data_IF_341988217494
#
_entry.id   IF_341988217494
#
_cell.length_a   1.000
_cell.length_b   1.000
_cell.length_c   1.000
_cell.angle_alpha   90.00
_cell.angle_beta   90.00
_cell.angle_gamma   90.00
#
_symmetry.space_group_name_H-M   'P 1'
#
loop_
_entity.id
_entity.type
_entity.pdbx_description
1 polymer ?
#
# COMPACT_ATOMS: atom_id res chain seq x y z
N UNK A 1 17.94 -48.43 4.92
CA UNK A 1 17.95 -47.29 6.67
C UNK A 1 17.13 -46.31 5.84
N UNK A 2 15.63 -46.06 5.74
CA UNK A 2 14.75 -46.24 7.14
C UNK A 2 14.40 -44.57 6.65
N UNK A 3 13.70 -44.26 6.41
CA UNK A 3 12.09 -44.10 6.01
C UNK A 3 12.20 -43.38 7.63
N UNK A 4 12.61 -41.81 8.40
CA UNK A 4 11.66 -41.24 9.31
C UNK A 4 10.84 -40.11 8.62
N UNK A 5 9.77 -40.65 8.35
CA UNK A 5 8.63 -39.39 8.63
C UNK A 5 8.68 -38.23 7.85
N UNK A 6 8.31 -38.05 7.04
CA UNK A 6 7.24 -36.99 6.65
C UNK A 6 6.20 -36.95 7.57
N UNK A 7 6.21 -36.36 8.73
CA UNK A 7 5.39 -36.35 9.60
C UNK A 7 4.50 -34.99 8.61
N UNK A 8 3.39 -35.31 8.21
CA UNK A 8 2.36 -35.08 7.79
C UNK A 8 1.81 -34.15 9.42
N UNK A 9 2.07 -32.71 9.12
CA UNK A 9 1.76 -32.33 9.92
C UNK A 9 -0.03 -31.56 9.84
N UNK A 10 -0.87 -32.72 10.53
CA UNK A 10 -2.16 -32.87 10.04
C UNK A 10 -3.14 -31.77 11.12
N UNK A 11 -2.65 -30.75 10.54
CA UNK A 11 -3.66 -29.31 11.18
C UNK A 11 -4.27 -30.23 12.12
N UNK A 12 -4.01 -29.52 13.81
CA UNK A 12 -5.36 -29.52 14.71
C UNK A 12 -6.43 -29.30 14.34
N UNK A 13 -7.70 -29.93 14.37
CA UNK A 13 -8.91 -29.58 14.09
C UNK A 13 -9.27 -28.44 14.91
N UNK A 14 -9.38 -26.83 14.27
CA UNK A 14 -9.41 -25.17 15.17
C UNK A 14 -8.55 -24.60 15.05
N UNK A 15 -6.95 -25.18 14.04
CA UNK A 15 -6.30 -24.05 14.05
C UNK A 15 -6.66 -22.53 13.61
N UNK A 16 -7.62 -22.60 12.25
CA UNK A 16 -8.07 -22.12 11.45
C UNK A 16 -8.84 -20.81 12.15
N UNK A 17 -9.50 -21.19 13.52
CA UNK A 17 -10.38 -20.31 14.68
C UNK A 17 -9.23 -19.73 15.29
N UNK A 18 -8.62 -20.47 15.95
CA UNK A 18 -7.09 -19.76 17.10
C UNK A 18 -6.58 -18.63 15.97
N UNK A 19 -6.13 -18.74 14.49
CA UNK A 19 -5.10 -18.04 14.21
C UNK A 19 -6.04 -16.93 13.78
N UNK A 20 -7.50 -16.84 13.01
CA UNK A 20 -8.32 -16.11 13.23
C UNK A 20 -8.53 -15.01 14.32
N UNK A 21 -8.83 -15.32 15.92
CA UNK A 21 -8.32 -14.99 17.32
C UNK A 21 -7.09 -14.33 17.33
N UNK A 22 -6.05 -14.55 16.65
CA UNK A 22 -4.97 -13.92 16.61
C UNK A 22 -4.41 -12.64 15.91
N UNK A 23 -5.30 -12.76 14.29
CA UNK A 23 -5.19 -11.81 13.55
C UNK A 23 -6.78 -10.47 13.35
N UNK A 24 -7.24 -11.29 14.47
CA UNK A 24 -8.77 -10.25 14.92
C UNK A 24 -8.06 -8.68 15.14
N UNK A 25 -7.51 -8.50 16.10
CA UNK A 25 -6.79 -7.11 16.39
C UNK A 25 -6.39 -6.42 15.27
N UNK A 26 -5.21 -6.95 14.36
CA UNK A 26 -4.99 -6.06 13.25
C UNK A 26 -5.44 -5.94 12.28
N UNK A 27 -7.51 -6.48 11.88
CA UNK A 27 -8.04 -6.64 10.94
C UNK A 27 -9.09 -5.56 11.33
N UNK A 28 -9.45 -5.82 13.00
CA UNK A 28 -9.78 -4.12 13.13
C UNK A 28 -9.12 -2.97 13.33
N UNK A 29 -8.04 -3.32 13.31
CA UNK A 29 -7.60 -1.87 12.82
C UNK A 29 -7.15 -1.60 11.75
N UNK A 30 -7.14 -2.57 10.53
CA UNK A 30 -7.30 -2.28 9.20
C UNK A 30 -8.40 -1.81 8.93
N UNK A 31 -9.43 -2.34 9.57
CA UNK A 31 -11.21 -1.80 9.05
C UNK A 31 -11.30 -0.42 9.41
N UNK A 32 -10.58 -0.13 10.60
CA UNK A 32 -11.43 0.87 11.64
C UNK A 32 -10.47 1.93 10.92
N UNK A 33 -8.91 2.28 10.45
CA UNK A 33 -7.81 3.20 10.55
C UNK A 33 -7.90 3.04 8.84
N UNK A 34 -8.20 2.18 7.70
CA UNK A 34 -8.08 2.27 6.64
C UNK A 34 -9.39 1.62 5.93
N UNK A 35 -9.73 1.04 5.96
CA UNK A 35 -11.08 0.11 5.16
C UNK A 35 -11.97 1.48 4.99
N UNK A 36 -12.82 1.88 6.52
CA UNK A 36 -13.42 2.40 7.03
C UNK A 36 -13.44 4.08 6.30
N UNK A 37 -12.58 4.48 6.41
CA UNK A 37 -12.38 5.94 6.20
C UNK A 37 -11.77 6.20 4.25
N UNK A 38 -11.44 4.89 3.72
CA UNK A 38 -11.19 4.97 2.43
C UNK A 38 -12.71 4.69 1.51
N UNK A 39 -13.70 3.89 2.20
CA UNK A 39 -14.86 3.82 2.17
C UNK A 39 -15.57 5.27 1.93
N UNK A 40 -15.53 5.60 2.84
CA UNK A 40 -16.14 7.09 3.59
C UNK A 40 -15.85 8.23 2.24
N UNK A 41 -14.18 7.84 1.87
CA UNK A 41 -13.88 8.99 0.92
C UNK A 41 -14.34 8.87 -0.33
N UNK A 42 -14.01 7.64 -0.48
CA UNK A 42 -14.96 7.16 -2.03
C UNK A 42 -16.83 7.50 -2.03
N UNK A 43 -17.31 7.44 -0.76
CA UNK A 43 -18.58 8.33 -0.75
C UNK A 43 -18.68 9.35 -1.08
N UNK A 44 -17.64 10.01 -0.40
CA UNK A 44 -18.13 11.59 -0.36
C UNK A 44 -17.75 12.32 -2.00
N UNK A 45 -16.51 11.76 -2.58
CA UNK A 45 -16.05 11.89 -3.99
C UNK A 45 -17.38 11.50 -4.82
N UNK A 46 -18.13 11.53 -4.39
CA UNK A 46 -19.63 11.49 -5.44
C UNK A 46 -20.79 12.05 -4.94
N UNK A 47 -20.47 12.66 -4.05
CA UNK A 47 -21.03 13.73 -3.61
C UNK A 47 -20.58 15.28 -4.00
N UNK A 48 -21.39 16.13 -3.93
CA UNK A 48 -21.04 17.55 -3.82
C UNK A 48 -20.74 18.12 -2.18
N UNK A 49 -20.40 17.65 -1.71
CA UNK A 49 -20.11 17.72 -0.45
C UNK A 49 -18.85 18.87 -0.03
N UNK A 50 -19.52 19.57 0.82
CA UNK A 50 -18.35 20.86 0.80
C UNK A 50 -17.85 20.44 2.74
N UNK A 51 -16.74 21.32 3.17
CA UNK A 51 -16.42 20.68 4.94
C UNK A 51 -17.40 21.71 5.07
N UNK A 52 -18.23 22.79 5.20
CA UNK A 52 -18.67 23.98 5.69
C UNK A 52 -20.20 23.13 5.62
N UNK A 53 -20.89 22.56 4.60
CA UNK A 53 -22.10 22.46 3.98
C UNK A 53 -22.60 20.70 3.29
N UNK A 54 -23.58 20.39 4.16
CA UNK A 54 -23.62 18.92 3.28
C UNK A 54 -24.17 19.44 1.88
N UNK A 55 -23.94 18.09 1.57
CA UNK A 55 -23.97 18.26 -0.38
C UNK A 55 -25.11 17.32 -0.84
N UNK A 56 -24.90 17.42 -2.01
CA UNK A 56 -26.26 16.33 -2.41
C UNK A 56 -25.52 15.13 -3.18
N UNK A 57 -25.51 14.03 -3.81
CA UNK A 57 -25.68 12.72 -4.29
C UNK A 57 -25.19 13.62 -6.01
N UNK A 58 -24.03 13.47 -6.44
CA UNK A 58 -23.71 14.00 -8.06
C UNK A 58 -23.11 12.91 -8.74
N UNK A 59 -23.41 11.56 -8.41
CA UNK A 59 -22.74 10.45 -8.57
C UNK A 59 -21.02 10.75 -9.26
N UNK A 60 -20.88 10.95 -10.90
CA UNK A 60 -19.60 10.67 -11.38
C UNK A 60 -19.50 12.09 -11.78
N UNK A 61 -19.74 13.13 -11.62
CA UNK A 61 -19.88 14.61 -12.05
C UNK A 61 -18.62 15.15 -11.71
N UNK A 62 -18.42 15.29 -10.10
CA UNK A 62 -17.15 15.16 -10.23
C UNK A 62 -15.73 15.07 -10.49
N UNK A 63 -15.58 13.93 -11.16
CA UNK A 63 -14.50 13.33 -12.11
C UNK A 63 -14.83 13.48 -13.38
N UNK A 64 -15.93 13.73 -14.01
CA UNK A 64 -15.95 14.33 -15.11
C UNK A 64 -15.48 15.82 -14.90
N UNK A 65 -15.67 16.47 -14.50
CA UNK A 65 -15.12 18.04 -14.23
C UNK A 65 -13.54 18.01 -14.05
N UNK A 66 -13.00 17.09 -13.12
CA UNK A 66 -11.61 17.17 -12.89
C UNK A 66 -10.81 16.97 -14.25
N UNK A 67 -11.90 16.50 -14.76
CA UNK A 67 -10.84 15.67 -16.09
C UNK A 67 -11.14 16.87 -17.37
N UNK A 68 -12.11 17.40 -17.13
CA UNK A 68 -12.29 18.01 -18.83
C UNK A 68 -12.03 19.96 -18.02
N UNK A 69 -12.34 20.16 -16.85
CA UNK A 69 -12.37 21.54 -16.99
C UNK A 69 -11.06 22.19 -15.82
N UNK A 70 -10.52 21.01 -15.54
CA UNK A 70 -9.27 21.20 -14.21
C UNK A 70 -7.81 21.08 -15.05
N UNK A 71 -7.53 21.98 -15.86
CA UNK A 71 -6.54 22.09 -16.61
C UNK A 71 -4.76 21.38 -15.66
N UNK A 72 -5.17 22.19 -14.02
CA UNK A 72 -3.94 22.11 -13.19
C UNK A 72 -3.98 20.12 -12.75
N UNK A 73 -5.24 19.19 -12.90
CA UNK A 73 -5.13 18.29 -13.00
C UNK A 73 -3.99 17.08 -13.46
N UNK A 74 -4.36 17.17 -14.86
CA UNK A 74 -3.59 16.65 -15.63
C UNK A 74 -2.21 17.14 -15.56
N UNK A 75 -1.59 18.77 -15.30
CA UNK A 75 0.02 18.93 -15.10
C UNK A 75 0.25 18.31 -13.98
N UNK A 76 -0.33 18.56 -12.80
CA UNK A 76 -0.24 17.82 -11.65
C UNK A 76 0.07 16.62 -11.91
N UNK A 77 -0.84 16.12 -13.00
CA UNK A 77 -0.26 13.91 -12.49
C UNK A 77 0.58 14.06 -13.54
N UNK A 78 0.91 14.86 -14.35
CA UNK A 78 2.21 14.59 -15.22
C UNK A 78 3.63 15.13 -14.53
N UNK A 79 3.60 16.20 -13.53
CA UNK A 79 4.49 16.22 -12.82
C UNK A 79 5.17 15.17 -11.83
N UNK A 80 4.07 14.75 -11.25
CA UNK A 80 4.19 13.26 -10.20
C UNK A 80 4.63 12.19 -11.13
N UNK A 81 4.47 12.14 -12.41
CA UNK A 81 4.74 11.22 -13.12
C UNK A 81 5.94 10.94 -13.06
N UNK A 82 6.53 12.16 -13.97
CA UNK A 82 7.44 12.34 -14.11
C UNK A 82 8.71 12.24 -12.81
N UNK A 83 8.29 12.68 -11.96
CA UNK A 83 9.15 12.36 -10.53
C UNK A 83 9.05 10.98 -9.80
N UNK A 84 8.06 9.67 -10.05
CA UNK A 84 8.11 9.10 -10.19
C UNK A 84 8.82 7.76 -10.61
N UNK A 85 9.19 8.04 -11.71
CA UNK A 85 9.48 7.61 -12.95
C UNK A 85 11.29 7.93 -12.94
N UNK A 86 11.74 8.93 -12.62
CA UNK A 86 13.39 9.51 -12.44
C UNK A 86 13.35 8.90 -11.15
N UNK A 87 13.08 8.93 -9.94
CA UNK A 87 13.59 8.99 -8.72
C UNK A 87 13.63 7.23 -8.31
N UNK A 88 12.16 6.70 -8.84
CA UNK A 88 12.15 5.62 -8.36
C UNK A 88 13.20 4.31 -8.45
N UNK A 89 13.56 4.43 -10.17
CA UNK A 89 15.31 3.70 -10.78
C UNK A 89 16.35 4.24 -9.81
N UNK A 90 16.15 5.84 -9.83
CA UNK A 90 17.81 6.31 -9.44
C UNK A 90 17.61 5.29 -8.02
N UNK A 91 16.51 5.58 -7.52
CA UNK A 91 16.83 5.18 -5.62
C UNK A 91 17.12 3.78 -6.01
N UNK A 92 16.34 2.94 -6.74
CA UNK A 92 16.56 1.14 -6.65
C UNK A 92 17.64 1.35 -6.89
N UNK A 93 18.35 1.59 -7.90
CA UNK A 93 19.77 1.63 -8.58
C UNK A 93 20.88 2.28 -7.76
N UNK A 94 20.96 3.31 -7.03
CA UNK A 94 21.77 3.74 -6.00
C UNK A 94 22.00 2.44 -4.74
N UNK A 95 20.20 2.37 -4.44
CA UNK A 95 20.52 1.12 -3.47
C UNK A 95 20.92 -0.26 -3.56
N UNK A 96 20.97 -0.47 -4.84
CA UNK A 96 21.28 -1.55 -5.55
C UNK A 96 22.99 -1.72 -5.81
N UNK A 97 23.32 -0.55 -6.40
CA UNK A 97 24.95 -0.27 -6.45
C UNK A 97 25.75 -0.50 -5.03
N UNK A 98 24.95 0.43 -3.56
CA UNK A 98 25.44 0.39 -2.62
C UNK A 98 25.29 -1.01 -1.90
N UNK A 99 24.29 -2.12 -2.13
CA UNK A 99 24.31 -3.70 -1.47
C UNK A 99 25.50 -4.32 -2.31
N UNK A 100 25.03 -4.15 -3.48
CA UNK A 100 26.47 -4.89 -4.40
C UNK A 100 28.08 -4.33 -4.06
N UNK A 101 28.06 -3.34 -3.96
CA UNK A 101 29.22 -2.75 -3.06
C UNK A 101 30.04 -3.16 -1.77
N UNK A 102 28.73 -3.47 -0.37
CA UNK A 102 29.04 -3.50 0.57
C UNK A 102 28.78 -5.41 0.31
N UNK A 103 28.24 -5.84 -0.17
CA UNK A 103 28.18 -7.54 -0.22
C UNK A 103 29.80 -7.78 -0.86
N UNK A 104 30.21 -7.08 -1.52
CA UNK A 104 32.20 -7.16 -1.74
C UNK A 104 32.90 -6.89 -0.48
N UNK A 105 33.82 -8.03 -0.29
CA UNK A 105 34.86 -7.83 1.12
C UNK A 105 35.60 -6.96 0.75
N UNK A 106 34.88 -5.53 1.09
CA UNK A 106 35.49 -4.34 0.82
C UNK A 106 36.90 -4.60 2.26
N UNK A 107 38.03 -4.35 1.76
CA UNK A 107 38.81 -4.19 3.28
C UNK A 107 38.83 -2.59 3.88
N UNK A 108 37.95 -3.10 4.89
CA UNK A 108 37.60 -2.16 5.88
C UNK A 108 36.61 -2.21 6.71
N UNK A 109 36.04 -3.81 6.57
CA UNK A 109 34.57 -4.44 7.74
C UNK A 109 35.05 -4.40 8.90
N UNK A 110 36.69 -4.44 9.20
CA UNK A 110 37.43 -5.33 10.40
C UNK A 110 37.80 -4.26 11.15
N UNK A 111 37.09 -3.45 11.06
CA UNK A 111 37.79 -1.81 12.08
C UNK A 111 36.42 -1.60 13.30
N UNK A 112 35.68 -2.49 13.65
CA UNK A 112 34.89 -2.93 14.92
C UNK A 112 34.33 -4.20 14.68
#
# INVERSE_FOLDING_TARGET
MASEAAARRRGLPGEGKVAFLFLLPWLIGLVVFLALPLGWAIWISTTDEQIVRPGSFVGAANYESILTDDPLFLQALGVTFRWILLTTPLFMGAGLLLAVLLNQRLPGMFVF
#
